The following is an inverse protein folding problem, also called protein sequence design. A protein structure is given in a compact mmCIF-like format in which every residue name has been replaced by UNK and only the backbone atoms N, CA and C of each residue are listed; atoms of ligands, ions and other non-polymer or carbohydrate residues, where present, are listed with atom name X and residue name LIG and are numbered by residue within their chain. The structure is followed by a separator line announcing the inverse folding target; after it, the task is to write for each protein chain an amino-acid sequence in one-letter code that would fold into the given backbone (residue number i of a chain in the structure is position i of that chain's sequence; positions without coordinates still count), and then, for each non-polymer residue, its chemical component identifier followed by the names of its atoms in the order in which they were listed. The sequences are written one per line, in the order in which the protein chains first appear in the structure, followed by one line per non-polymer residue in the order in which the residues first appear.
data_IF_343462789049
#
_entry.id   IF_343462789049
#
_cell.length_a   1.000
_cell.length_b   1.000
_cell.length_c   1.000
_cell.angle_alpha   90.00
_cell.angle_beta   90.00
_cell.angle_gamma   90.00
#
_symmetry.space_group_name_H-M   'P 1'
#
loop_
_entity.id
_entity.type
_entity.pdbx_description
1 polymer ?
#
# COMPACT_ATOMS: atom_id res chain seq x y z
N UNK A 1 46.20 -12.90 -24.69
CA UNK A 1 45.81 -12.00 -23.63
C UNK A 1 44.33 -11.04 -24.19
N UNK A 2 43.03 -12.19 -23.15
CA UNK A 2 42.06 -11.88 -23.21
C UNK A 2 41.47 -11.55 -21.95
N UNK A 3 41.34 -10.28 -22.05
CA UNK A 3 40.50 -9.78 -20.53
C UNK A 3 38.65 -10.10 -20.70
N UNK A 4 38.51 -10.80 -19.85
CA UNK A 4 36.92 -10.90 -19.72
C UNK A 4 36.59 -9.64 -18.45
N UNK A 5 35.80 -9.46 -19.48
CA UNK A 5 34.97 -8.23 -18.85
C UNK A 5 33.95 -9.37 -17.57
N UNK A 6 33.80 -8.76 -16.23
CA UNK A 6 32.45 -9.33 -15.66
C UNK A 6 31.59 -8.20 -15.84
N UNK A 7 30.54 -8.87 -16.30
CA UNK A 7 29.04 -7.95 -16.21
C UNK A 7 28.76 -8.36 -15.39
N UNK A 8 28.72 -7.02 -14.48
CA UNK A 8 27.83 -6.89 -13.55
C UNK A 8 26.75 -7.08 -13.33
N UNK A 9 26.01 -7.84 -13.48
CA UNK A 9 24.25 -7.50 -13.32
C UNK A 9 24.06 -6.68 -12.48
N UNK A 10 23.30 -5.51 -13.41
CA UNK A 10 22.70 -4.29 -13.22
C UNK A 10 21.12 -5.05 -11.91
N UNK A 11 21.41 -4.73 -10.94
CA UNK A 11 20.10 -4.90 -10.36
C UNK A 11 18.80 -4.55 -10.32
N UNK A 12 17.75 -5.20 -11.22
CA UNK A 12 16.83 -4.68 -11.65
C UNK A 12 15.89 -3.47 -10.82
N UNK A 13 15.91 -2.16 -11.21
CA UNK A 13 15.61 -1.35 -10.69
C UNK A 13 14.01 -1.65 -10.15
N UNK A 14 13.40 -1.51 -8.81
CA UNK A 14 12.31 -1.88 -8.14
C UNK A 14 11.38 -1.12 -8.49
N UNK A 15 11.54 -0.02 -9.37
CA UNK A 15 10.68 0.94 -9.71
C UNK A 15 9.20 0.25 -10.52
N UNK A 16 8.22 1.32 -10.60
CA UNK A 16 7.16 0.81 -11.02
C UNK A 16 6.49 -0.81 -11.32
N UNK A 17 6.45 -1.39 -9.87
CA UNK A 17 6.03 -2.58 -9.49
C UNK A 17 4.43 -2.97 -9.62
N UNK A 18 4.12 -3.44 -10.74
CA UNK A 18 2.48 -3.36 -10.89
C UNK A 18 1.52 -3.34 -9.62
N UNK A 19 2.08 -4.61 -8.60
CA UNK A 19 1.29 -3.86 -7.21
C UNK A 19 1.14 -2.92 -6.49
N UNK A 20 1.91 -1.96 -7.01
CA UNK A 20 1.24 -0.73 -6.23
C UNK A 20 0.59 0.10 -7.31
N UNK A 21 0.34 -0.14 -8.61
CA UNK A 21 -0.45 0.29 -9.68
C UNK A 21 -1.80 0.28 -10.10
N UNK A 22 -2.19 -0.62 -8.70
CA UNK A 22 -3.86 -1.24 -9.10
C UNK A 22 -3.98 -2.23 -10.39
N UNK A 23 -3.36 -2.33 -11.20
CA UNK A 23 -2.97 -3.20 -12.79
C UNK A 23 -3.27 -5.04 -12.12
N UNK A 24 -3.72 -5.57 -12.94
CA UNK A 24 -3.30 -6.77 -12.65
C UNK A 24 -2.03 -7.58 -12.66
N UNK A 25 -1.20 -7.84 -11.25
CA UNK A 25 0.24 -8.46 -10.90
C UNK A 25 -0.01 -10.20 -11.05
N UNK A 26 0.58 -10.44 -11.64
CA UNK A 26 1.38 -11.42 -11.16
C UNK A 26 1.42 -11.72 -9.99
N UNK A 27 0.52 -12.86 -8.99
CA UNK A 27 1.13 -12.75 -7.52
C UNK A 27 2.16 -13.66 -7.41
N UNK A 28 3.25 -13.53 -6.70
CA UNK A 28 4.48 -14.45 -6.47
C UNK A 28 3.81 -15.81 -5.19
N UNK A 29 4.36 -16.89 -6.07
CA UNK A 29 3.55 -18.10 -5.57
C UNK A 29 4.12 -18.27 -4.13
N UNK A 30 4.49 -18.03 -3.74
CA UNK A 30 4.72 -18.25 -1.81
C UNK A 30 4.09 -17.55 -1.84
N UNK A 31 3.60 -16.30 -2.36
CA UNK A 31 2.84 -15.00 -1.61
C UNK A 31 0.87 -15.65 -1.61
N UNK A 32 0.89 -16.35 -2.85
CA UNK A 32 -0.72 -16.35 -3.17
C UNK A 32 -0.72 -17.49 -2.36
N UNK A 33 0.55 -18.56 -2.07
CA UNK A 33 0.50 -20.16 -1.30
C UNK A 33 -0.01 -19.55 -0.07
N UNK A 34 0.28 -18.69 0.84
CA UNK A 34 0.43 -17.99 2.25
C UNK A 34 -1.10 -17.31 2.04
N UNK A 35 -1.31 -16.69 1.33
CA UNK A 35 -2.85 -16.07 1.13
C UNK A 35 -4.21 -16.96 1.28
N UNK A 36 -3.95 -17.84 0.11
CA UNK A 36 -4.43 -19.68 0.00
C UNK A 36 -4.81 -20.42 1.70
N UNK A 37 -3.24 -20.28 2.28
CA UNK A 37 -3.48 -20.94 3.22
C UNK A 37 -4.05 -20.17 4.56
N UNK A 38 -3.78 -18.62 4.74
CA UNK A 38 -4.80 -18.03 5.62
C UNK A 38 -6.36 -17.86 4.90
N UNK A 39 -6.74 -18.19 3.82
CA UNK A 39 -8.08 -18.13 3.98
C UNK A 39 -9.12 -19.22 4.12
N UNK A 40 -8.09 -20.61 3.70
CA UNK A 40 -8.65 -21.81 3.86
C UNK A 40 -8.86 -22.11 5.64
N UNK A 41 -7.50 -21.57 6.25
CA UNK A 41 -7.88 -21.90 8.08
C UNK A 41 -8.85 -20.90 8.64
N UNK A 42 -8.89 -19.87 8.11
CA UNK A 42 -10.03 -18.93 8.71
C UNK A 42 -11.29 -19.51 8.19
N UNK A 43 -11.69 -19.74 6.93
CA UNK A 43 -12.65 -20.47 6.74
C UNK A 43 -12.99 -22.05 7.65
N UNK A 44 -12.04 -22.39 8.02
CA UNK A 44 -12.29 -23.89 8.62
C UNK A 44 -12.28 -23.20 10.20
N UNK A 45 -11.94 -22.47 10.46
CA UNK A 45 -12.19 -21.97 12.16
C UNK A 45 -13.10 -21.55 12.25
N UNK A 46 -14.00 -20.95 11.22
CA UNK A 46 -15.40 -20.03 11.62
C UNK A 46 -16.30 -21.28 11.23
N UNK A 47 -15.97 -22.20 10.46
CA UNK A 47 -16.79 -23.01 9.69
C UNK A 47 -17.97 -22.57 9.17
N UNK A 48 -17.51 -21.98 8.11
CA UNK A 48 -17.87 -20.83 7.30
C UNK A 48 -17.55 -21.03 5.58
N UNK A 49 -18.46 -21.50 4.37
CA UNK A 49 -18.16 -21.68 3.13
C UNK A 49 -17.45 -20.36 2.80
N UNK A 50 -18.43 -19.27 2.59
CA UNK A 50 -18.23 -18.22 2.41
C UNK A 50 -17.87 -17.18 3.41
N UNK A 51 -16.62 -15.96 2.81
CA UNK A 51 -15.94 -15.07 3.92
C UNK A 51 -16.67 -14.17 3.71
N UNK A 52 -17.40 -13.14 4.72
CA UNK A 52 -18.11 -11.89 4.83
C UNK A 52 -17.25 -10.62 4.53
N UNK A 53 -17.28 -9.79 4.13
CA UNK A 53 -16.40 -8.46 4.29
C UNK A 53 -16.11 -7.78 5.73
N UNK A 54 -17.04 -8.02 6.81
CA UNK A 54 -17.59 -7.61 7.80
C UNK A 54 -15.88 -8.15 8.52
N UNK A 55 -15.73 -9.29 7.84
CA UNK A 55 -14.79 -10.68 8.71
C UNK A 55 -13.28 -10.47 7.68
N UNK A 56 -12.83 -9.29 6.66
CA UNK A 56 -11.86 -8.94 6.18
C UNK A 56 -10.61 -8.36 7.40
N UNK A 57 -11.30 -7.72 8.30
CA UNK A 57 -10.17 -6.71 9.24
C UNK A 57 -9.45 -8.06 10.63
N UNK A 58 -10.18 -8.92 10.59
CA UNK A 58 -9.97 -10.41 11.48
C UNK A 58 -8.89 -11.07 10.95
N UNK A 59 -9.21 -11.68 9.55
CA UNK A 59 -8.47 -12.24 8.57
C UNK A 59 -7.42 -11.67 8.29
N UNK A 60 -7.52 -10.19 8.23
CA UNK A 60 -6.14 -9.97 7.94
C UNK A 60 -5.03 -9.72 9.05
N UNK A 61 -5.62 -9.41 10.02
CA UNK A 61 -4.66 -9.11 11.21
C UNK A 61 -4.37 -10.32 12.05
N UNK A 62 -5.43 -11.29 12.41
CA UNK A 62 -4.96 -12.60 12.89
C UNK A 62 -4.56 -13.54 12.20
N UNK A 63 -4.77 -13.90 10.63
CA UNK A 63 -4.33 -14.97 9.93
C UNK A 63 -2.75 -14.69 8.78
N UNK A 64 -3.19 -13.25 8.48
CA UNK A 64 -2.22 -12.92 7.61
C UNK A 64 -0.98 -11.79 8.56
N UNK A 65 -0.99 -11.65 9.30
CA UNK A 65 -0.32 -10.88 10.81
C UNK A 65 0.24 -9.58 9.83
N UNK A 66 -1.22 -8.95 9.22
CA UNK A 66 -0.86 -7.57 8.81
C UNK A 66 -1.15 -6.54 10.10
N UNK A 67 0.02 -5.32 10.49
CA UNK A 67 0.14 -4.64 10.98
C UNK A 67 -1.33 -3.67 11.44
N UNK A 68 -1.72 -3.48 12.64
CA UNK A 68 -3.25 -2.32 12.89
C UNK A 68 -3.15 -0.93 12.18
N UNK A 69 -1.79 -0.52 12.36
CA UNK A 69 -1.78 0.67 11.14
C UNK A 69 -2.36 0.59 9.51
N UNK A 70 -1.82 -0.73 9.17
CA UNK A 70 -2.09 -0.97 7.42
C UNK A 70 -3.73 -1.21 7.37
N UNK A 71 -3.83 -2.27 8.65
CA UNK A 71 -5.64 -3.25 8.35
C UNK A 71 -6.50 -1.86 8.81
N UNK A 72 -5.99 -0.53 9.21
CA UNK A 72 -7.02 0.65 9.53
C UNK A 72 -7.67 1.13 7.92
N UNK A 73 -6.50 0.74 7.09
CA UNK A 73 -7.16 1.14 5.87
C UNK A 73 -7.70 0.27 4.81
N UNK A 74 -8.30 -1.18 5.37
CA UNK A 74 -8.89 -1.95 4.87
C UNK A 74 -9.92 -1.29 4.36
N UNK A 75 -10.23 -1.13 2.96
CA UNK A 75 -11.71 -0.48 2.53
C UNK A 75 -12.85 -1.97 1.79
N UNK A 76 -13.79 -2.76 2.93
CA UNK A 76 -14.18 -3.37 2.52
C UNK A 76 -15.00 -3.50 1.14
N UNK A 77 -15.17 -2.51 0.72
CA UNK A 77 -15.95 -2.52 -0.86
C UNK A 77 -14.68 -2.99 -2.17
N UNK A 78 -13.65 -2.89 -1.89
CA UNK A 78 -12.57 -3.04 -2.82
C UNK A 78 -12.63 -4.84 -2.77
N UNK A 79 -13.24 -5.65 -1.62
CA UNK A 79 -13.03 -6.82 -1.61
C UNK A 79 -14.55 -7.44 -2.05
N UNK A 80 -15.58 -6.03 -2.10
CA UNK A 80 -16.76 -7.51 -2.70
C UNK A 80 -17.05 -7.94 -3.95
N UNK A 81 -17.35 -9.26 -4.06
CA UNK A 81 -18.20 -10.08 -5.29
C UNK A 81 -19.05 -9.49 -6.31
N UNK A 82 -18.79 -8.78 -7.27
CA UNK A 82 -19.77 -8.23 -7.79
C UNK A 82 -21.45 -8.89 -8.25
N UNK A 83 -22.41 -8.01 -8.21
CA UNK A 83 -23.40 -8.75 -7.79
C UNK A 83 -23.98 -8.93 -6.14
N UNK A 84 -23.27 -8.84 -5.28
CA UNK A 84 -23.57 -9.20 -3.47
C UNK A 84 -23.09 -8.28 -2.81
N UNK A 85 -23.66 -8.00 -1.57
CA UNK A 85 -23.08 -6.51 -1.16
C UNK A 85 -22.31 -6.88 -0.09
N UNK A 86 -21.83 -8.19 -0.07
CA UNK A 86 -21.14 -8.59 1.37
C UNK A 86 -20.30 -9.66 1.54
N UNK A 87 -20.38 -10.76 -0.01
CA UNK A 87 -19.61 -11.88 0.23
C UNK A 87 -17.88 -11.64 -0.77
N UNK A 88 -16.74 -11.93 0.19
CA UNK A 88 -15.60 -11.71 -0.31
C UNK A 88 -14.98 -12.06 -1.99
N UNK A 89 -14.84 -11.67 -2.86
CA UNK A 89 -14.45 -11.93 -4.17
C UNK A 89 -12.94 -12.42 -4.09
N UNK A 90 -12.83 -13.81 -4.26
CA UNK A 90 -11.68 -14.26 -4.17
C UNK A 90 -10.45 -13.82 -4.87
N UNK A 91 -10.68 -13.34 -6.00
CA UNK A 91 -9.74 -12.48 -6.52
C UNK A 91 -9.60 -11.36 -6.55
N UNK A 92 -10.27 -10.47 -5.59
CA UNK A 92 -10.31 -9.01 -5.31
C UNK A 92 -9.25 -9.61 -3.71
N UNK A 93 -9.54 -10.38 -3.32
CA UNK A 93 -8.84 -11.23 -1.75
C UNK A 93 -7.48 -11.03 -1.93
N UNK A 94 -7.37 -11.87 -3.53
CA UNK A 94 -5.50 -12.31 -3.34
C UNK A 94 -4.48 -11.08 -3.88
N UNK A 95 -5.42 -10.29 -4.81
CA UNK A 95 -4.54 -9.14 -5.24
C UNK A 95 -4.54 -8.42 -4.20
N UNK A 96 -5.44 -7.87 -3.44
CA UNK A 96 -5.39 -6.34 -2.63
C UNK A 96 -4.41 -7.54 -1.47
N UNK A 97 -4.72 -8.34 -0.71
CA UNK A 97 -4.26 -9.02 0.26
C UNK A 97 -2.35 -9.08 -0.35
N UNK A 98 -1.78 -9.48 -1.12
CA UNK A 98 -1.27 -9.30 -1.84
C UNK A 98 -0.47 -7.82 -1.89
N UNK A 99 -0.90 -6.81 -2.26
CA UNK A 99 -0.39 -5.62 -1.65
C UNK A 99 -0.63 -5.00 -0.01
N UNK A 100 -1.19 -5.54 0.74
CA UNK A 100 -1.02 -5.65 2.22
C UNK A 100 0.42 -6.13 2.23
N UNK A 101 0.25 -7.11 2.34
CA UNK A 101 1.27 -8.38 2.87
C UNK A 101 2.97 -7.19 2.39
N UNK A 102 2.82 -6.82 0.82
CA UNK A 102 3.74 -5.57 0.71
C UNK A 102 4.51 -4.99 1.30
N UNK A 103 3.55 -4.05 1.47
CA UNK A 103 3.07 -2.77 2.64
C UNK A 103 3.63 -3.44 3.70
N UNK A 104 3.15 -4.48 4.46
CA UNK A 104 3.32 -4.83 5.85
C UNK A 104 5.17 -5.38 6.14
N UNK A 105 5.41 -5.78 4.95
CA UNK A 105 7.12 -6.45 5.13
C UNK A 105 7.45 -4.64 4.80
N UNK A 106 7.64 -3.89 4.62
CA UNK A 106 8.02 -2.91 4.92
C UNK A 106 7.60 -1.51 5.44
N UNK A 107 6.86 -2.23 6.54
CA UNK A 107 6.00 -1.03 7.13
C UNK A 107 7.06 -0.83 8.35
N UNK A 108 8.04 -0.68 8.73
CA UNK A 108 9.27 0.36 9.61
C UNK A 108 10.11 1.08 8.51
N UNK A 109 10.27 0.80 7.48
CA UNK A 109 10.64 2.07 6.34
C UNK A 109 9.39 3.02 6.01
N UNK A 110 7.99 2.67 5.59
CA UNK A 110 6.80 3.31 5.95
C UNK A 110 6.78 4.38 7.23
N UNK A 111 6.57 3.89 8.47
CA UNK A 111 7.01 4.28 9.66
C UNK A 111 8.02 5.47 9.93
N UNK A 112 9.37 5.36 9.04
CA UNK A 112 10.43 5.88 9.57
C UNK A 112 10.16 7.42 8.22
N UNK A 113 9.66 6.93 7.14
CA UNK A 113 9.85 7.85 5.95
C UNK A 113 8.36 8.84 5.98
N UNK A 114 7.42 8.32 6.86
CA UNK A 114 6.10 8.56 7.22
C UNK A 114 5.93 10.03 8.68
N UNK A 115 7.02 9.57 9.69
CA UNK A 115 7.15 10.70 10.36
C UNK A 115 7.87 11.80 10.25
N UNK A 116 8.93 11.58 9.10
CA UNK A 116 9.66 12.65 8.27
C UNK A 116 8.49 13.65 7.57
N UNK A 117 8.04 13.41 7.03
CA UNK A 117 6.58 14.57 6.28
C UNK A 117 5.84 14.56 6.70
N UNK A 118 5.17 13.91 7.87
CA UNK A 118 3.62 14.28 7.48
C UNK A 118 3.89 15.34 9.18
N UNK A 119 3.05 16.59 9.28
CA UNK A 119 3.06 17.07 10.54
C UNK A 119 2.91 17.50 11.28
N UNK A 120 3.53 17.26 12.70
CA UNK A 120 3.04 17.20 14.10
C UNK A 120 1.66 17.61 14.35
N UNK A 121 0.85 16.85 14.91
CA UNK A 121 -0.95 17.16 15.60
C UNK A 121 -0.83 17.79 16.79
N UNK A 122 -1.01 18.81 16.90
CA UNK A 122 -2.01 19.02 18.50
C UNK A 122 -2.65 17.53 19.12
N UNK A 123 -3.09 17.27 18.24
CA UNK A 123 -3.92 15.79 18.72
C UNK A 123 -3.05 14.88 19.27
N UNK A 124 -3.76 14.09 20.27
CA UNK A 124 -3.03 13.12 20.49
C UNK A 124 -3.33 11.19 19.19
N UNK A 125 -3.29 11.92 17.94
CA UNK A 125 -3.94 11.32 17.66
C UNK A 125 -2.58 10.15 16.97
N UNK A 126 -2.82 9.16 16.68
CA UNK A 126 -1.77 8.23 16.44
C UNK A 126 -1.23 8.46 15.06
N UNK A 127 0.66 8.62 14.47
CA UNK A 127 1.10 9.38 13.66
C UNK A 127 0.56 9.03 12.16
N UNK A 128 0.27 7.75 12.31
CA UNK A 128 -0.17 6.83 10.64
C UNK A 128 -1.76 7.10 10.22
N UNK A 129 -2.63 8.10 10.95
CA UNK A 129 -3.76 8.08 10.94
C UNK A 129 -4.26 9.86 10.28
N UNK A 130 -2.66 10.15 10.62
CA UNK A 130 -2.39 11.92 10.34
C UNK A 130 -3.18 11.86 8.42
N UNK A 131 -2.84 13.13 7.89
CA UNK A 131 -2.64 13.46 6.52
C UNK A 131 -1.91 14.46 6.18
N UNK A 132 -1.54 14.16 5.16
CA UNK A 132 -0.61 15.21 4.38
C UNK A 132 -1.32 15.77 3.36
N UNK A 133 -1.86 17.04 3.73
CA UNK A 133 -2.34 18.21 2.76
C UNK A 133 -1.82 18.72 1.69
N UNK A 134 -2.13 19.39 0.85
CA UNK A 134 -1.36 20.56 0.03
C UNK A 134 -0.38 21.62 0.50
N UNK A 135 -0.79 22.49 1.79
CA UNK A 135 0.03 23.09 2.34
C UNK A 135 1.16 22.59 3.30
N UNK A 136 1.11 21.59 3.23
CA UNK A 136 2.16 20.51 4.29
C UNK A 136 2.97 20.60 3.39
N UNK A 137 3.25 19.65 1.81
CA UNK A 137 3.94 19.63 0.93
C UNK A 137 4.56 20.87 0.45
N UNK A 138 3.63 22.02 0.04
CA UNK A 138 4.27 23.27 -0.14
C UNK A 138 5.32 23.99 1.14
N UNK A 139 5.08 23.51 2.42
CA UNK A 139 6.07 23.63 3.83
C UNK A 139 7.42 22.56 3.33
N UNK A 140 7.22 21.32 3.43
CA UNK A 140 8.23 20.60 2.95
C UNK A 140 9.22 21.30 1.58
N UNK A 141 8.62 21.29 0.82
CA UNK A 141 9.44 22.05 -0.80
C UNK A 141 10.03 23.45 0.15
N UNK A 142 9.52 23.89 0.29
CA UNK A 142 10.61 25.17 0.93
C UNK A 142 11.78 25.10 2.04
N UNK A 143 11.26 23.81 2.87
CA UNK A 143 12.27 23.48 3.85
C UNK A 143 13.86 23.06 3.08
N UNK A 144 13.15 21.58 1.93
CA UNK A 144 14.12 20.98 1.26
C UNK A 144 14.77 22.38 0.72
N UNK A 145 14.71 23.57 0.22
CA UNK A 145 15.44 24.35 -0.50
C UNK A 145 15.08 24.29 -1.69
N UNK A 146 14.22 23.51 -2.52
CA UNK A 146 13.81 23.11 -3.90
C UNK A 146 13.00 24.61 -4.37
N UNK A 147 13.16 25.68 -4.62
CA UNK A 147 13.10 26.74 -5.05
C UNK A 147 12.78 26.61 -6.43
N UNK A 148 12.26 25.90 -6.99
CA UNK A 148 11.63 25.89 -8.12
C UNK A 148 10.36 26.25 -7.65
N UNK A 149 9.28 26.97 -8.11
CA UNK A 149 8.35 26.47 -7.91
C UNK A 149 6.87 25.66 -8.71
N UNK A 150 7.44 24.29 -7.68
CA UNK A 150 6.49 23.06 -8.38
C UNK A 150 5.29 24.08 -8.49
N UNK A 151 4.41 23.73 -9.20
CA UNK A 151 3.26 24.51 -9.53
C UNK A 151 2.32 23.67 -9.26
N UNK A 152 1.17 24.32 -8.75
CA UNK A 152 0.08 24.06 -8.08
C UNK A 152 -0.65 22.61 -8.56
N UNK A 153 -0.42 22.89 -10.00
CA UNK A 153 -1.14 21.75 -10.79
C UNK A 153 -0.49 20.79 -11.05
N UNK A 154 0.83 20.37 -11.28
CA UNK A 154 1.62 19.53 -10.56
C UNK A 154 1.77 19.20 -9.11
N UNK A 155 1.65 19.75 -8.17
CA UNK A 155 0.91 19.24 -6.86
C UNK A 155 -0.25 18.68 -6.74
N UNK A 156 -0.93 19.41 -7.73
CA UNK A 156 -2.50 18.67 -7.53
C UNK A 156 -2.27 17.31 -8.06
N UNK A 157 -1.51 17.36 -9.50
CA UNK A 157 -1.71 15.78 -10.16
C UNK A 157 -0.60 14.91 -9.37
N UNK A 158 0.00 15.20 -8.30
CA UNK A 158 0.75 14.75 -7.10
C UNK A 158 -0.01 13.96 -6.20
N UNK A 159 -1.16 14.55 -5.73
CA UNK A 159 -2.20 14.59 -4.93
C UNK A 159 -3.07 13.63 -5.25
N UNK A 160 -3.44 13.70 -6.47
CA UNK A 160 -4.86 13.07 -7.36
C UNK A 160 -4.04 11.74 -7.70
N UNK A 161 -3.04 11.21 -7.42
CA UNK A 161 -2.94 9.45 -7.51
C UNK A 161 -4.05 8.97 -7.32
N UNK A 162 -4.95 8.22 -8.41
CA UNK A 162 -5.41 7.19 -8.70
C UNK A 162 -6.24 6.78 -8.03
N UNK A 163 -7.53 6.88 -6.91
CA UNK A 163 -7.36 6.29 -6.07
C UNK A 163 -9.31 6.01 -6.49
N UNK A 164 -9.16 5.10 -7.07
CA UNK A 164 -10.44 5.09 -7.58
C UNK A 164 -11.35 5.94 -7.65
N UNK A 165 -11.22 7.38 -8.03
CA UNK A 165 -12.73 7.98 -8.60
C UNK A 165 -12.83 8.83 -6.74
N UNK A 166 -11.96 8.84 -6.05
CA UNK A 166 -12.42 9.59 -4.77
C UNK A 166 -11.71 11.14 -4.76
N UNK A 167 -12.04 12.02 -5.02
CA UNK A 167 -11.52 13.61 -5.30
C UNK A 167 -11.23 14.13 -3.59
N UNK A 168 -9.80 13.33 -3.39
CA UNK A 168 -9.54 13.62 -2.21
C UNK A 168 -8.13 14.25 -2.27
N UNK A 169 -7.68 15.58 -2.06
CA UNK A 169 -6.95 16.40 -2.17
C UNK A 169 -5.70 16.13 -0.81
N UNK A 170 -5.28 14.57 -0.43
CA UNK A 170 -4.56 14.96 0.68
C UNK A 170 -4.06 13.31 0.37
N UNK A 171 -2.70 12.96 1.41
CA UNK A 171 -2.53 12.04 1.55
C UNK A 171 -2.42 11.14 2.52
N UNK A 172 -2.44 9.86 2.35
CA UNK A 172 -2.71 9.51 3.76
C UNK A 172 -1.38 8.14 4.04
N UNK A 173 -1.59 7.52 5.25
CA UNK A 173 -0.37 6.66 5.31
C UNK A 173 -0.20 5.80 4.01
N UNK A 174 -1.26 5.06 3.57
CA UNK A 174 -1.52 3.88 2.81
C UNK A 174 -1.30 5.00 1.04
N UNK A 175 -1.81 5.69 0.99
CA UNK A 175 -1.15 6.43 0.04
C UNK A 175 0.41 6.47 -0.22
N UNK A 176 0.58 7.06 0.25
CA UNK A 176 2.05 7.14 1.17
C UNK A 176 3.15 6.30 0.41
N UNK A 177 2.40 4.78 0.98
CA UNK A 177 3.23 3.50 0.88
C UNK A 177 3.15 3.27 -0.83
N UNK A 178 2.05 3.72 -1.22
CA UNK A 178 1.84 3.18 -2.92
C UNK A 178 2.86 3.73 -3.43
N UNK A 179 3.07 5.70 -2.97
CA UNK A 179 3.89 5.92 -3.78
C UNK A 179 4.98 5.41 -3.64
N UNK A 180 5.63 5.49 -2.42
CA UNK A 180 7.02 4.70 -1.80
C UNK A 180 7.21 3.59 -3.10
N UNK A 181 6.06 2.71 -3.11
CA UNK A 181 6.33 1.47 -4.25
C UNK A 181 6.12 1.95 -5.29
N UNK A 182 5.87 2.79 -6.26
CA UNK A 182 6.37 3.15 -7.39
C UNK A 182 7.23 3.68 -7.73
N UNK A 183 7.74 4.37 -6.67
CA UNK A 183 9.42 4.74 -7.17
C UNK A 183 10.69 3.78 -7.27
N UNK A 184 10.04 3.07 -6.42
CA UNK A 184 11.03 1.73 -6.02
C UNK A 184 11.44 1.70 -4.71
N UNK A 185 10.92 2.64 -3.72
CA UNK A 185 11.98 2.70 -2.37
C UNK A 185 11.03 1.58 -1.40
N UNK A 186 9.96 0.44 -1.67
CA UNK A 186 9.70 -0.39 -1.56
C UNK A 186 10.30 -1.68 -2.01
N UNK A 187 10.62 -2.43 -1.49
CA UNK A 187 11.08 -4.07 -1.70
C UNK A 187 9.69 -4.75 -1.67
N UNK A 188 9.19 -5.20 -3.29
CA UNK A 188 8.24 -6.19 -3.72
C UNK A 188 8.94 -7.42 -3.24
N UNK A 189 7.73 -8.50 -2.74
CA UNK A 189 8.36 -10.12 -2.73
C UNK A 189 9.38 -10.82 -3.80
#
# INVERSE_FOLDING_TARGET
MSRKSKNGGIKQTTAFDNVFTFTKTTIPQPIEDKLLDAFTIFSEDRGIDDILTSQLPELFVKYLHISPKLAYFIKTDQFVLEGTTDIVDFEKYLFNGYLFLTLNKSIKTLDSYWSLVVPESPSNEPVYKRKLYMNDIKKLTEIIGDTNEVSSDLLIDMLTVPNNGEDKLYIDYFDFGLILGRIGELVAY
#
